data_IF_526866170840
#
_entry.id   IF_526866170840
#
_cell.length_a   1.000
_cell.length_b   1.000
_cell.length_c   1.000
_cell.angle_alpha   90.00
_cell.angle_beta   90.00
_cell.angle_gamma   90.00
#
_symmetry.space_group_name_H-M   'P 1'
#
loop_
_entity.id
_entity.type
_entity.pdbx_description
1 polymer ?
#
# COMPACT_ATOMS: atom_id res chain seq x y z
N UNK A 1 -7.65 18.01 22.34
CA UNK A 1 -7.21 18.48 20.99
C UNK A 1 -7.81 17.50 19.83
N UNK A 2 -8.99 18.67 19.49
CA UNK A 2 -9.95 17.90 18.24
C UNK A 2 -9.30 17.70 17.38
N UNK A 3 -9.16 15.96 16.71
CA UNK A 3 -8.89 16.09 15.59
C UNK A 3 -9.48 16.77 14.65
N UNK A 4 -8.85 16.90 13.62
CA UNK A 4 -9.49 17.92 12.56
C UNK A 4 -9.44 16.96 11.37
N UNK A 5 -10.54 16.16 11.11
CA UNK A 5 -10.62 15.24 9.97
C UNK A 5 -10.27 16.04 8.59
N UNK A 6 -9.62 15.48 7.15
CA UNK A 6 -8.94 15.75 6.70
C UNK A 6 -10.12 15.25 5.34
N UNK A 7 -10.26 16.16 4.79
CA UNK A 7 -11.82 15.57 3.81
C UNK A 7 -10.80 14.64 2.90
N UNK A 8 -11.69 13.28 2.19
CA UNK A 8 -10.83 12.45 1.11
C UNK A 8 -10.54 13.32 0.48
N UNK A 9 -11.14 14.04 -0.55
CA UNK A 9 -11.00 14.03 -1.41
C UNK A 9 -10.20 15.63 -1.90
N UNK A 10 -9.64 16.03 -0.37
CA UNK A 10 -8.60 16.83 -0.25
C UNK A 10 -7.22 15.71 -0.01
N UNK A 11 -7.27 15.02 0.91
CA UNK A 11 -5.79 13.97 0.40
C UNK A 11 -5.45 13.71 -0.55
N UNK A 12 -6.52 13.03 -1.36
CA UNK A 12 -6.41 12.59 -3.06
C UNK A 12 -5.66 13.72 -3.84
N UNK A 13 -6.06 14.71 -3.97
CA UNK A 13 -5.47 15.90 -4.26
C UNK A 13 -4.38 16.32 -4.30
N UNK A 14 -3.49 16.22 -2.45
CA UNK A 14 -2.62 16.76 -2.21
C UNK A 14 -1.57 15.34 -2.63
N UNK A 15 -1.87 14.36 -2.20
CA UNK A 15 -1.29 12.91 -2.68
C UNK A 15 -1.00 12.74 -4.08
N UNK A 16 -1.71 13.45 -4.79
CA UNK A 16 -1.48 13.38 -6.40
C UNK A 16 -0.54 14.66 -6.89
N UNK A 17 -0.55 15.97 -6.41
CA UNK A 17 0.36 17.24 -6.76
C UNK A 17 1.92 16.51 -6.08
N UNK A 18 1.24 15.97 -4.99
CA UNK A 18 3.09 15.04 -4.14
C UNK A 18 3.47 13.97 -5.11
N UNK A 19 2.88 13.23 -5.63
CA UNK A 19 3.06 12.23 -6.29
C UNK A 19 3.68 13.00 -7.91
N UNK A 20 3.78 13.98 -8.42
CA UNK A 20 3.88 14.69 -9.65
C UNK A 20 4.43 15.90 -9.41
N UNK A 21 5.81 15.21 -8.32
CA UNK A 21 6.93 16.10 -7.76
C UNK A 21 7.08 17.51 -7.45
N UNK A 22 5.93 17.92 -6.71
CA UNK A 22 5.58 19.10 -6.02
C UNK A 22 5.94 18.90 -4.93
N UNK A 23 6.61 20.55 -3.87
CA UNK A 23 7.29 20.41 -2.60
C UNK A 23 6.24 19.95 -1.84
N UNK A 24 6.60 18.80 -1.02
CA UNK A 24 5.59 19.00 0.15
C UNK A 24 5.08 19.89 1.10
N UNK A 25 6.34 21.10 1.79
CA UNK A 25 6.11 22.24 2.22
C UNK A 25 5.39 23.17 1.39
N UNK A 26 5.51 23.30 0.29
CA UNK A 26 4.41 24.50 -0.65
C UNK A 26 2.98 23.51 -0.22
N UNK A 27 2.70 22.53 -0.65
CA UNK A 27 1.29 21.46 -0.34
C UNK A 27 1.06 21.68 0.88
N UNK A 28 1.34 21.56 2.33
CA UNK A 28 1.68 21.81 3.46
C UNK A 28 0.54 23.52 3.96
N UNK A 29 1.64 24.32 3.30
CA UNK A 29 0.69 25.50 3.47
C UNK A 29 -0.29 25.77 2.59
N UNK A 30 -0.36 25.72 1.46
CA UNK A 30 -1.39 25.71 0.52
C UNK A 30 -2.73 25.12 0.99
N UNK A 31 -2.70 23.89 1.90
CA UNK A 31 -3.66 23.20 2.45
C UNK A 31 -3.87 23.27 3.60
N UNK A 32 -3.14 23.67 4.51
CA UNK A 32 -3.10 24.12 5.96
C UNK A 32 -2.90 22.69 6.76
N UNK A 33 -1.95 21.91 6.19
CA UNK A 33 -1.83 20.03 6.34
C UNK A 33 -0.26 19.99 6.62
N UNK A 34 -0.41 19.51 8.26
CA UNK A 34 1.27 19.63 8.31
C UNK A 34 2.10 18.46 7.43
N UNK A 35 3.40 18.88 7.47
CA UNK A 35 4.26 18.26 6.21
C UNK A 35 4.52 16.72 6.96
N UNK A 36 3.88 16.80 8.22
CA UNK A 36 4.38 15.50 8.71
C UNK A 36 3.31 14.51 8.40
N UNK A 37 1.96 14.89 8.27
CA UNK A 37 0.85 14.49 7.88
C UNK A 37 0.68 14.23 6.35
N UNK A 38 1.73 14.94 5.59
CA UNK A 38 1.75 14.49 4.23
C UNK A 38 2.44 13.32 3.96
N UNK A 39 3.95 13.09 4.16
CA UNK A 39 4.93 12.05 4.54
C UNK A 39 4.40 11.21 5.18
N UNK A 40 3.41 10.93 6.25
CA UNK A 40 2.94 9.82 6.78
C UNK A 40 1.90 9.44 5.45
N UNK A 41 1.07 9.99 5.20
CA UNK A 41 0.12 9.73 3.51
C UNK A 41 1.31 8.67 2.47
N UNK A 42 2.47 9.73 2.31
CA UNK A 42 3.24 9.01 1.48
C UNK A 42 4.02 7.68 1.98
N UNK A 43 4.18 7.59 3.02
CA UNK A 43 4.86 6.40 3.75
C UNK A 43 3.37 5.01 3.24
N UNK A 44 2.68 5.50 3.56
CA UNK A 44 1.54 4.69 3.67
C UNK A 44 0.70 4.21 2.58
N UNK A 45 1.15 5.15 1.63
CA UNK A 45 1.12 4.28 0.13
C UNK A 45 1.76 3.82 -0.46
N UNK A 46 3.16 4.58 -0.66
CA UNK A 46 4.41 3.41 -0.63
C UNK A 46 4.32 2.42 0.24
N UNK A 47 3.83 1.85 1.21
CA UNK A 47 3.95 0.85 2.00
C UNK A 47 3.37 -0.41 1.71
N UNK A 48 1.95 -0.04 0.38
CA UNK A 48 1.20 -0.80 -0.20
C UNK A 48 2.24 -2.12 -0.99
N UNK A 49 3.25 -1.96 -1.14
CA UNK A 49 4.26 -3.34 -1.44
C UNK A 49 5.55 -3.58 -0.37
N UNK A 50 4.31 -3.56 0.85
CA UNK A 50 4.58 -4.27 1.46
C UNK A 50 3.20 -5.60 1.55
N UNK A 51 3.95 -6.72 0.44
CA UNK A 51 3.31 -8.05 0.97
C UNK A 51 3.01 -8.33 2.46
N UNK A 52 1.58 -8.19 2.41
CA UNK A 52 1.04 -8.27 3.46
C UNK A 52 1.03 -9.62 4.15
N UNK A 53 1.19 -10.31 5.29
CA UNK A 53 2.02 -11.56 5.79
C UNK A 53 0.85 -12.76 5.26
N UNK A 54 -0.34 -11.78 5.39
CA UNK A 54 -1.73 -12.28 5.23
C UNK A 54 -1.70 -13.36 3.49
N UNK A 55 -1.51 -11.73 2.68
CA UNK A 55 -1.11 -12.51 1.18
C UNK A 55 -0.04 -13.83 0.67
N UNK A 56 0.91 -13.04 1.43
CA UNK A 56 2.20 -14.08 1.26
C UNK A 56 2.19 -15.23 2.41
N UNK A 57 1.34 -15.43 2.99
CA UNK A 57 0.76 -16.90 3.36
C UNK A 57 -0.05 -18.15 2.84
N UNK A 58 -1.07 -17.38 2.33
CA UNK A 58 -1.65 -17.51 1.13
C UNK A 58 -1.42 -17.74 -0.10
N UNK A 59 -0.58 -16.94 -0.74
CA UNK A 59 0.30 -17.55 -2.04
C UNK A 59 1.27 -18.76 -1.47
N UNK A 60 1.82 -18.73 -0.44
CA UNK A 60 2.59 -19.90 0.18
C UNK A 60 1.80 -21.48 0.21
N UNK A 61 0.11 -21.08 0.78
CA UNK A 61 -0.35 -22.27 0.71
C UNK A 61 -0.59 -22.63 -0.63
N UNK A 62 -0.81 -21.81 -1.30
CA UNK A 62 -1.52 -22.45 -2.58
C UNK A 62 -0.35 -22.81 -3.82
N UNK A 63 0.58 -22.33 -3.24
CA UNK A 63 1.59 -22.90 -4.19
C UNK A 63 2.24 -24.28 -3.55
N UNK A 64 2.01 -24.47 -2.70
CA UNK A 64 2.33 -26.20 -2.03
C UNK A 64 0.97 -26.99 -2.41
N UNK A 65 0.44 -26.59 -2.08
CA UNK A 65 -0.93 -27.64 -2.67
C UNK A 65 -0.71 -27.73 -4.30
N UNK A 66 -0.61 -27.03 -5.00
CA UNK A 66 -0.22 -27.12 -6.60
C UNK A 66 0.93 -28.00 -6.38
N UNK A 67 1.80 -27.51 -5.85
CA UNK A 67 3.48 -28.28 -5.85
C UNK A 67 3.10 -30.30 -5.73
N UNK A 68 1.97 -30.40 -4.99
CA UNK A 68 1.79 -31.67 -3.94
C UNK A 68 0.20 -32.22 -5.32
N UNK A 69 -0.18 -31.58 -5.43
CA UNK A 69 -1.13 -31.88 -6.67
C UNK A 69 -0.09 -32.64 -8.01
N UNK A 70 0.35 -31.60 -8.72
CA UNK A 70 1.37 -31.88 -9.31
C UNK A 70 2.32 -33.46 -8.79
N UNK A 71 2.67 -33.27 -7.75
CA UNK A 71 3.83 -34.82 -7.39
C UNK A 71 2.96 -35.59 -7.99
N UNK A 72 1.67 -35.68 -7.14
CA UNK A 72 0.47 -36.68 -7.00
C UNK A 72 0.43 -36.97 -8.86
N UNK A 73 0.33 -36.40 -9.46
CA UNK A 73 -0.34 -36.60 -11.09
C UNK A 73 0.89 -37.41 -11.78
N UNK A 74 1.95 -36.68 -11.36
CA UNK A 74 3.17 -37.25 -11.93
C UNK A 74 3.71 -38.90 -11.44
N UNK A 75 3.31 -39.07 -10.56
CA UNK A 75 3.79 -40.14 -9.84
C UNK A 75 2.74 -41.45 -10.13
N UNK A 76 0.87 -40.86 -10.32
CA UNK A 76 0.21 -41.96 -11.53
C UNK A 76 -0.02 -41.77 -12.97
N UNK A 77 1.55 -40.57 -13.53
CA UNK A 77 1.41 -41.18 -14.89
C UNK A 77 2.89 -41.55 -15.12
N UNK A 78 3.67 -42.52 -14.04
CA UNK A 78 4.79 -42.91 -13.93
C UNK A 78 3.99 -44.45 -14.03
#
# INVERSE_FOLDING_TARGET
MQRRLIPKEIRDEVMAKAKSGQKVADLAETFGISTKTIYNWIARDSGSDTITILKYNKLQRENTELKRIIGKLTLDMS
#
